data_IF_058811337963
#
_entry.id   IF_058811337963
#
_cell.length_a   1.000
_cell.length_b   1.000
_cell.length_c   1.000
_cell.angle_alpha   90.00
_cell.angle_beta   90.00
_cell.angle_gamma   90.00
#
_symmetry.space_group_name_H-M   'P 1'
#
loop_
_entity.id
_entity.type
_entity.pdbx_description
1 polymer ?
#
# COMPACT_ATOMS: atom_id res chain seq x y z
N UNK A 1 -6.09 16.58 -16.16
CA UNK A 1 -6.11 15.39 -16.17
C UNK A 1 -5.93 14.76 -14.32
N UNK A 2 -5.12 16.12 -13.58
CA UNK A 2 -5.36 16.10 -11.98
C UNK A 2 -6.57 16.23 -11.24
N UNK A 3 -7.90 16.50 -12.07
CA UNK A 3 -9.10 16.54 -11.38
C UNK A 3 -9.84 15.17 -11.16
N UNK A 4 -9.74 14.25 -12.47
CA UNK A 4 -10.53 13.24 -12.13
C UNK A 4 -10.18 12.21 -11.11
N UNK A 5 -9.11 11.92 -10.02
CA UNK A 5 -8.80 11.30 -9.04
C UNK A 5 -10.02 11.68 -7.99
N UNK A 6 -9.41 13.24 -7.58
CA UNK A 6 -10.75 13.95 -6.40
C UNK A 6 -11.79 13.85 -7.01
N UNK A 7 -12.75 14.06 -8.31
CA UNK A 7 -14.16 14.31 -8.87
C UNK A 7 -14.34 12.35 -8.30
N UNK A 8 -13.27 11.25 -8.93
CA UNK A 8 -14.23 9.84 -8.06
C UNK A 8 -13.85 9.75 -6.48
N UNK A 9 -13.01 10.25 -6.21
CA UNK A 9 -13.14 10.29 -4.45
C UNK A 9 -14.39 10.82 -3.71
N UNK A 10 -14.57 11.79 -4.50
CA UNK A 10 -15.73 12.72 -3.76
C UNK A 10 -17.10 12.18 -4.07
N UNK A 11 -17.02 11.49 -5.05
CA UNK A 11 -18.35 10.68 -5.58
C UNK A 11 -18.68 9.57 -5.12
N UNK A 12 -17.45 8.51 -4.32
CA UNK A 12 -17.53 7.37 -3.18
C UNK A 12 -17.37 8.22 -2.22
N UNK A 13 -17.12 8.81 -1.45
CA UNK A 13 -17.05 9.48 -0.35
C UNK A 13 -18.80 10.11 0.04
N UNK A 14 -19.28 10.68 -0.84
CA UNK A 14 -20.19 11.09 -1.00
C UNK A 14 -21.50 9.85 -1.01
N UNK A 15 -21.39 9.23 -1.89
CA UNK A 15 -22.70 8.08 -1.85
C UNK A 15 -22.32 7.50 -0.55
N UNK A 16 -20.98 7.07 -0.22
CA UNK A 16 -21.17 6.30 1.50
C UNK A 16 -21.46 7.05 2.61
N UNK A 17 -21.38 8.09 2.06
CA UNK A 17 -22.25 9.37 3.53
C UNK A 17 -23.63 9.23 3.58
N UNK A 18 -23.61 9.24 2.11
CA UNK A 18 -25.60 9.07 1.11
C UNK A 18 -26.47 8.61 1.51
N UNK A 19 -25.56 6.84 2.17
CA UNK A 19 -26.27 5.63 2.50
C UNK A 19 -26.33 5.36 3.91
N UNK A 20 -25.30 5.92 4.55
CA UNK A 20 -25.16 5.88 6.09
C UNK A 20 -26.37 6.77 6.63
N UNK A 21 -26.39 7.90 6.05
CA UNK A 21 -27.56 8.62 6.55
C UNK A 21 -29.21 8.07 5.74
N UNK A 22 -28.96 7.28 4.99
CA UNK A 22 -30.10 7.19 4.45
C UNK A 22 -30.58 5.42 5.26
N UNK A 23 -29.73 5.11 5.96
CA UNK A 23 -29.90 3.62 7.05
C UNK A 23 -31.05 4.81 8.08
N UNK A 24 -29.85 5.97 8.60
CA UNK A 24 -30.51 6.99 9.87
C UNK A 24 -31.91 7.52 9.56
N UNK A 25 -32.13 7.41 8.34
CA UNK A 25 -33.13 8.05 8.19
C UNK A 25 -34.58 6.82 7.97
N UNK A 26 -34.05 5.70 7.31
CA UNK A 26 -35.11 4.26 7.69
C UNK A 26 -35.26 3.89 8.76
N UNK A 27 -35.04 4.29 9.66
CA UNK A 27 -35.13 3.88 11.17
C UNK A 27 -35.76 4.73 11.60
N UNK A 28 -35.39 6.07 12.03
CA UNK A 28 -36.19 7.22 12.63
C UNK A 28 -37.22 7.51 12.06
N UNK A 29 -38.04 7.65 10.55
CA UNK A 29 -38.59 7.76 10.05
C UNK A 29 -40.09 7.25 10.39
N UNK A 30 -39.83 6.46 10.35
CA UNK A 30 -41.39 4.93 10.96
C UNK A 30 -41.73 5.58 12.33
N UNK A 31 -40.73 5.63 13.30
CA UNK A 31 -41.40 5.84 14.63
C UNK A 31 -42.11 6.74 14.56
N UNK A 32 -40.87 7.89 14.29
CA UNK A 32 -41.36 9.31 14.02
C UNK A 32 -42.78 9.33 13.78
N UNK A 33 -43.06 9.01 12.50
CA UNK A 33 -44.22 9.19 11.82
C UNK A 33 -45.83 8.64 12.95
N UNK A 34 -45.01 7.48 13.11
CA UNK A 34 -46.42 7.24 14.42
C UNK A 34 -46.59 8.17 15.63
N UNK A 35 -45.51 8.35 15.94
CA UNK A 35 -45.83 9.10 17.18
C UNK A 35 -46.00 10.92 16.56
N UNK A 36 -45.80 11.46 15.55
CA UNK A 36 -46.69 12.15 15.37
C UNK A 36 -47.54 12.48 14.48
N UNK A 37 -48.08 11.53 14.37
CA UNK A 37 -49.63 10.99 13.38
C UNK A 37 -50.97 10.86 14.60
N UNK A 38 -50.02 10.03 15.16
CA UNK A 38 -51.34 9.23 16.81
C UNK A 38 -52.51 10.39 16.69
N UNK A 39 -52.39 11.79 16.89
CA UNK A 39 -53.39 12.72 16.94
C UNK A 39 -54.37 12.57 16.16
N UNK A 40 -53.75 12.74 14.74
CA UNK A 40 -54.17 12.62 13.60
C UNK A 40 -55.30 11.52 13.35
N UNK A 41 -54.84 10.47 13.46
CA UNK A 41 -55.55 9.26 13.30
C UNK A 41 -57.02 9.61 14.11
N UNK A 42 -57.14 9.99 15.16
CA UNK A 42 -58.20 10.27 15.98
C UNK A 42 -59.15 11.32 15.43
N UNK A 43 -58.39 12.37 14.99
CA UNK A 43 -59.32 13.50 14.06
C UNK A 43 -59.82 12.78 12.65
N UNK A 44 -58.96 12.35 12.13
CA UNK A 44 -59.27 12.00 10.46
C UNK A 44 -60.56 10.82 10.83
N UNK A 45 -60.48 10.02 11.57
CA UNK A 45 -62.24 8.80 12.60
C UNK A 45 -62.78 9.43 11.85
N UNK A 46 -62.97 11.48 11.95
CA UNK A 46 -64.84 12.21 11.88
C UNK A 46 -64.48 12.46 10.78
N UNK A 47 -63.30 13.27 10.13
CA UNK A 47 -63.42 13.67 8.54
C UNK A 47 -62.10 13.25 8.22
N UNK A 48 -61.61 12.86 6.51
CA UNK A 48 -61.08 12.61 6.01
C UNK A 48 -60.28 13.70 5.25
N UNK A 49 -59.51 14.61 5.46
CA UNK A 49 -59.59 15.24 4.65
C UNK A 49 -57.86 14.93 3.69
N UNK A 50 -58.10 15.85 2.20
CA UNK A 50 -57.30 15.27 1.35
C UNK A 50 -55.73 15.77 1.49
N UNK A 51 -55.57 16.42 2.95
CA UNK A 51 -54.11 16.59 3.27
C UNK A 51 -53.65 15.54 3.87
N UNK A 52 -54.33 14.46 4.83
CA UNK A 52 -53.61 13.18 5.41
C UNK A 52 -53.36 12.08 4.84
N UNK A 53 -54.28 12.19 3.53
CA UNK A 53 -54.11 11.06 2.10
C UNK A 53 -52.29 11.62 1.57
N UNK A 54 -52.14 12.71 1.25
CA UNK A 54 -51.12 13.51 1.00
C UNK A 54 -49.75 13.12 1.83
N UNK A 55 -49.95 13.23 3.23
CA UNK A 55 -48.91 12.65 4.04
C UNK A 55 -47.99 11.55 4.52
N UNK A 56 -49.35 10.70 4.35
CA UNK A 56 -49.21 8.93 4.38
C UNK A 56 -48.33 8.83 2.85
N UNK A 57 -48.91 9.34 1.74
CA UNK A 57 -48.49 8.65 0.84
C UNK A 57 -46.59 9.91 0.69
N UNK A 58 -46.74 10.85 0.97
CA UNK A 58 -45.11 11.16 0.92
C UNK A 58 -43.92 10.18 1.80
N UNK A 59 -44.61 10.00 3.00
CA UNK A 59 -44.16 9.13 3.96
C UNK A 59 -43.47 7.82 3.27
N UNK A 60 -44.50 6.99 3.15
CA UNK A 60 -44.39 5.72 2.41
C UNK A 60 -43.01 5.43 1.45
N UNK A 61 -43.73 6.98 0.11
CA UNK A 61 -42.49 6.98 -0.83
C UNK A 61 -41.20 7.38 -0.51
N UNK A 62 -41.24 8.41 0.72
CA UNK A 62 -39.86 9.01 1.23
C UNK A 62 -38.79 7.65 1.95
N UNK A 63 -39.59 6.12 2.56
CA UNK A 63 -39.21 5.15 3.12
C UNK A 63 -38.62 4.34 2.21
N UNK A 64 -39.31 4.19 1.41
CA UNK A 64 -39.29 3.32 -0.04
C UNK A 64 -38.33 3.87 -0.89
N UNK A 65 -37.87 5.35 -0.71
CA UNK A 65 -36.53 6.05 -1.50
C UNK A 65 -35.20 5.59 -0.54
N UNK A 66 -35.06 6.16 0.14
CA UNK A 66 -34.07 5.45 1.30
C UNK A 66 -33.90 3.96 1.61
N UNK A 67 -34.87 3.07 1.64
CA UNK A 67 -34.84 1.94 1.29
C UNK A 67 -33.76 1.27 0.19
N UNK A 68 -34.45 2.17 -1.19
CA UNK A 68 -34.09 2.04 -2.25
C UNK A 68 -32.66 2.05 -2.64
N UNK A 69 -31.88 3.64 -1.69
CA UNK A 69 -30.99 3.71 -1.96
C UNK A 69 -29.80 2.81 -1.34
N UNK A 70 -30.23 1.78 0.01
CA UNK A 70 -29.53 1.44 0.81
C UNK A 70 -29.72 0.15 0.11
N UNK A 71 -30.60 -0.57 -0.76
CA UNK A 71 -30.54 -1.46 -1.64
C UNK A 71 -29.48 -1.58 -2.59
N UNK A 72 -29.98 -0.67 -3.62
CA UNK A 72 -28.55 -0.16 -4.43
C UNK A 72 -27.23 -0.37 -3.82
N UNK A 73 -26.99 0.38 -2.86
CA UNK A 73 -25.42 -0.08 -2.40
C UNK A 73 -25.03 -1.45 -2.56
N UNK A 74 -25.99 -2.20 -1.58
CA UNK A 74 -26.12 -3.26 -1.32
C UNK A 74 -25.92 -4.35 -2.63
N UNK A 75 -26.79 -4.06 -3.28
CA UNK A 75 -26.96 -4.89 -5.06
C UNK A 75 -26.25 -4.50 -5.97
N UNK A 76 -25.86 -3.39 -5.85
CA UNK A 76 -25.54 -2.79 -7.09
C UNK A 76 -24.26 -1.79 -7.17
N UNK A 77 -23.09 -2.25 -6.51
CA UNK A 77 -22.04 -1.62 -6.12
C UNK A 77 -21.31 -0.92 -7.02
N UNK A 78 -21.26 -1.25 -8.53
CA UNK A 78 -21.35 -0.51 -9.54
C UNK A 78 -21.72 0.87 -9.68
N UNK A 79 -22.71 1.36 -8.63
CA UNK A 79 -23.19 2.68 -8.48
C UNK A 79 -22.07 3.94 -7.63
N UNK A 80 -21.60 2.76 -6.79
CA UNK A 80 -20.45 3.73 -5.76
C UNK A 80 -20.11 4.58 -6.61
N UNK A 81 -19.51 4.11 -7.67
CA UNK A 81 -18.13 5.03 -8.46
C UNK A 81 -19.02 6.05 -9.85
N UNK A 82 -20.53 5.99 -9.73
CA UNK A 82 -21.28 6.62 -10.78
C UNK A 82 -21.87 8.17 -10.03
N UNK A 83 -21.28 8.96 -10.78
CA UNK A 83 -21.32 10.13 -10.71
C UNK A 83 -23.14 10.75 -11.36
N UNK A 84 -23.55 9.99 -11.97
CA UNK A 84 -25.05 9.74 -12.24
C UNK A 84 -25.66 9.59 -11.56
N UNK A 85 -25.53 8.32 -10.96
CA UNK A 85 -26.47 7.40 -9.56
C UNK A 85 -27.05 7.99 -8.42
N UNK A 86 -25.01 8.98 -8.17
CA UNK A 86 -25.60 10.18 -6.83
C UNK A 86 -26.08 11.17 -7.16
N UNK A 87 -25.94 11.96 -8.20
CA UNK A 87 -26.86 13.05 -8.85
C UNK A 87 -28.38 12.49 -8.51
N UNK A 88 -29.06 11.59 -9.33
CA UNK A 88 -30.42 11.03 -9.32
C UNK A 88 -30.70 10.73 -7.73
N UNK A 89 -30.13 10.62 -6.52
CA UNK A 89 -30.25 10.31 -5.53
C UNK A 89 -30.07 11.71 -4.96
N UNK A 90 -29.51 12.44 -5.16
CA UNK A 90 -29.86 14.20 -4.60
C UNK A 90 -30.54 14.54 -4.98
N UNK A 91 -31.45 14.26 -6.26
CA UNK A 91 -32.25 14.64 -7.00
C UNK A 91 -33.91 14.42 -6.31
N UNK A 92 -33.82 13.26 -6.52
CA UNK A 92 -34.37 12.35 -5.35
C UNK A 92 -34.92 12.71 -4.52
N UNK A 93 -34.17 13.12 -3.07
CA UNK A 93 -34.07 13.68 -1.89
C UNK A 93 -34.80 15.02 -2.12
N UNK A 94 -33.88 15.39 -3.39
CA UNK A 94 -34.79 17.22 -2.95
C UNK A 94 -35.86 17.21 -3.15
N UNK A 95 -36.55 16.05 -4.78
CA UNK A 95 -37.77 16.24 -4.64
C UNK A 95 -39.18 15.90 -3.50
N UNK A 96 -38.43 15.17 -2.83
CA UNK A 96 -39.28 14.78 -1.50
C UNK A 96 -39.40 15.97 -0.46
N UNK A 97 -38.36 16.56 -0.41
CA UNK A 97 -37.74 17.46 0.67
C UNK A 97 -39.03 18.70 -0.14
N UNK A 98 -38.99 19.05 -1.79
CA UNK A 98 -39.80 19.99 -1.96
C UNK A 98 -41.26 19.78 -2.35
N UNK A 99 -42.18 18.67 -2.00
CA UNK A 99 -43.09 17.85 -2.28
C UNK A 99 -43.52 17.69 -0.84
N UNK A 100 -43.07 16.95 0.51
CA UNK A 100 -43.38 17.78 1.59
C UNK A 100 -43.81 19.51 2.05
N UNK A 101 -42.63 20.39 1.29
CA UNK A 101 -42.52 21.40 1.33
C UNK A 101 -44.09 22.29 1.04
N UNK A 102 -44.39 21.61 -0.26
CA UNK A 102 -45.66 22.09 -0.69
C UNK A 102 -46.59 21.27 -0.23
N UNK A 103 -46.88 20.55 0.36
CA UNK A 103 -48.01 19.63 1.07
C UNK A 103 -48.16 20.30 2.48
N UNK A 104 -47.59 20.81 3.10
CA UNK A 104 -47.11 20.75 4.60
C UNK A 104 -46.90 22.00 4.79
N UNK A 105 -46.69 22.93 4.02
CA UNK A 105 -46.67 24.28 3.99
C UNK A 105 -48.04 25.39 3.81
N UNK A 106 -48.65 24.49 3.62
CA UNK A 106 -50.22 24.78 3.16
C UNK A 106 -50.52 25.32 4.61
N UNK A 107 -50.88 23.56 5.29
CA UNK A 107 -51.50 23.44 6.48
C UNK A 107 -51.00 24.35 7.70
N UNK A 108 -49.76 24.51 8.25
CA UNK A 108 -49.19 25.16 9.54
C UNK A 108 -48.10 26.19 9.30
N UNK A 109 -47.66 26.19 7.84
CA UNK A 109 -46.79 27.53 7.74
C UNK A 109 -45.15 26.46 8.20
N UNK A 110 -44.89 25.61 9.15
CA UNK A 110 -43.96 25.20 8.83
C UNK A 110 -43.43 24.47 7.53
N UNK A 111 -41.95 24.98 7.27
CA UNK A 111 -41.12 24.50 6.59
C UNK A 111 -40.17 23.13 7.22
N UNK A 112 -39.91 23.23 8.26
CA UNK A 112 -38.75 22.41 8.93
C UNK A 112 -38.25 21.55 8.07
N UNK A 113 -38.90 20.36 8.18
CA UNK A 113 -38.81 19.15 7.19
C UNK A 113 -37.90 19.45 5.43
N UNK A 114 -38.90 20.69 4.76
CA UNK A 114 -38.20 21.00 3.76
C UNK A 114 -36.42 21.73 3.97
N UNK A 115 -36.62 22.28 5.07
CA UNK A 115 -35.32 22.94 5.42
C UNK A 115 -34.32 21.77 5.87
N UNK A 116 -34.37 20.89 6.41
CA UNK A 116 -34.17 19.60 6.95
C UNK A 116 -33.38 19.19 5.89
N UNK A 117 -34.25 18.43 4.64
CA UNK A 117 -33.77 17.88 3.68
C UNK A 117 -33.12 18.27 2.72
N UNK A 118 -33.57 19.50 2.13
CA UNK A 118 -32.46 20.15 1.61
C UNK A 118 -31.66 20.82 1.79
N UNK A 119 -30.98 20.97 3.18
CA UNK A 119 -29.82 21.13 3.66
C UNK A 119 -29.03 20.11 3.87
N UNK A 120 -29.93 18.91 4.08
CA UNK A 120 -29.11 17.46 4.58
C UNK A 120 -28.57 17.02 2.89
N UNK A 121 -29.35 17.64 1.81
CA UNK A 121 -28.92 17.32 0.24
C UNK A 121 -27.47 18.16 -0.17
N UNK A 122 -27.76 19.53 0.75
CA UNK A 122 -26.56 20.51 0.49
C UNK A 122 -25.43 19.81 1.19
N UNK A 123 -24.92 19.55 2.22
CA UNK A 123 -23.97 19.26 3.61
C UNK A 123 -23.56 17.72 3.06
N UNK A 124 -24.56 17.22 2.81
CA UNK A 124 -23.88 15.77 2.79
C UNK A 124 -23.42 15.30 1.57
N UNK A 125 -24.63 15.37 0.61
CA UNK A 125 -24.11 14.53 -0.73
C UNK A 125 -23.49 15.84 -1.78
N UNK A 126 -22.36 16.06 -2.14
CA UNK A 126 -21.31 16.73 -2.56
C UNK A 126 -21.03 16.40 -3.97
N UNK A 127 -21.76 16.95 -5.39
CA UNK A 127 -21.68 16.51 -6.62
C UNK A 127 -20.71 17.31 -7.22
N UNK A 128 -19.77 16.95 -7.88
CA UNK A 128 -18.68 17.27 -8.77
C UNK A 128 -19.02 18.11 -9.91
N UNK A 129 -20.15 18.17 -10.87
CA UNK A 129 -21.02 18.10 -11.89
C UNK A 129 -21.73 19.39 -10.53
N UNK A 130 -21.94 20.84 -12.02
CA UNK A 130 -22.66 21.64 -11.22
C UNK A 130 -24.17 21.98 -11.36
N UNK A 131 -24.88 20.40 -11.18
CA UNK A 131 -26.06 20.00 -10.93
C UNK A 131 -26.95 20.75 -9.72
N UNK A 132 -26.18 20.77 -8.92
CA UNK A 132 -27.02 21.18 -7.45
C UNK A 132 -27.77 22.27 -7.59
N UNK A 133 -27.07 23.71 -8.51
CA UNK A 133 -27.70 24.60 -8.08
C UNK A 133 -28.78 25.05 -9.06
N UNK A 134 -29.07 24.64 -10.41
CA UNK A 134 -30.06 24.28 -10.86
C UNK A 134 -31.29 23.20 -10.20
N UNK A 135 -31.16 22.39 -9.29
CA UNK A 135 -31.89 21.78 -8.49
C UNK A 135 -32.73 22.64 -7.10
N UNK A 136 -31.75 23.60 -7.08
CA UNK A 136 -32.16 24.21 -5.57
C UNK A 136 -33.02 25.62 -6.33
N UNK A 137 -32.84 26.21 -7.04
CA UNK A 137 -33.56 26.82 -8.22
C UNK A 137 -35.13 25.84 -8.55
N UNK A 138 -34.65 25.24 -9.20
CA UNK A 138 -36.23 24.14 -9.60
C UNK A 138 -37.20 23.76 -8.36
N UNK A 139 -36.17 23.56 -7.15
CA UNK A 139 -36.96 23.69 -5.86
C UNK A 139 -37.51 24.74 -5.39
N UNK A 140 -37.07 26.10 -5.55
CA UNK A 140 -37.71 27.21 -5.17
C UNK A 140 -38.86 27.84 -6.06
N UNK A 141 -38.56 27.32 -7.15
CA UNK A 141 -39.50 27.87 -8.14
C UNK A 141 -40.64 26.94 -7.86
N UNK A 142 -41.12 25.39 -7.80
CA UNK A 142 -41.88 23.98 -7.43
C UNK A 142 -42.10 25.04 -6.27
N UNK A 143 -41.81 25.62 -5.07
CA UNK A 143 -42.49 26.16 -4.05
C UNK A 143 -43.41 27.36 -4.26
N UNK A 144 -42.62 28.16 -5.09
CA UNK A 144 -43.52 29.40 -5.59
C UNK A 144 -44.42 29.14 -6.45
N UNK A 145 -44.18 28.03 -7.19
CA UNK A 145 -45.70 27.86 -8.32
C UNK A 145 -46.73 27.40 -6.88
N UNK A 146 -46.58 26.47 -6.52
CA UNK A 146 -47.40 25.50 -5.45
C UNK A 146 -47.99 26.55 -4.16
N UNK A 147 -47.10 27.64 -3.70
CA UNK A 147 -48.14 29.01 -3.21
C UNK A 147 -49.25 30.01 -4.18
N UNK A 148 -48.29 30.14 -5.44
CA UNK A 148 -49.31 30.74 -6.18
C UNK A 148 -50.76 30.22 -7.16
N UNK A 149 -50.46 28.51 -6.72
CA UNK A 149 -52.02 27.83 -6.84
C UNK A 149 -52.88 28.12 -5.36
N UNK A 150 -52.79 28.16 -4.85
CA UNK A 150 -53.15 28.77 -3.77
C UNK A 150 -54.26 30.16 -3.19
N UNK A 151 -53.57 30.64 -4.23
CA UNK A 151 -54.16 32.13 -4.36
C UNK A 151 -53.13 33.35 -3.49
N UNK A 152 -52.31 32.81 -3.01
CA UNK A 152 -51.46 34.07 -2.85
C UNK A 152 -50.52 34.51 -3.84
N UNK A 153 -51.26 35.81 -3.96
CA UNK A 153 -50.60 37.16 -5.14
C UNK A 153 -50.33 37.91 -4.24
N UNK A 154 -49.42 39.02 -5.02
CA UNK A 154 -48.45 40.27 -4.50
C UNK A 154 -47.27 39.94 -3.20
N UNK A 155 -47.94 40.82 -1.95
CA UNK A 155 -47.30 41.02 -0.87
C UNK A 155 -47.54 39.53 -0.23
N UNK A 156 -48.22 38.66 -0.35
CA UNK A 156 -48.86 37.47 0.56
C UNK A 156 -47.79 36.03 -0.05
N UNK A 157 -47.55 36.28 -1.65
CA UNK A 157 -46.46 35.05 -2.15
C UNK A 157 -45.20 35.79 -1.95
N UNK A 158 -44.62 37.24 -1.47
CA UNK A 158 -43.49 37.55 -1.25
C UNK A 158 -43.39 36.66 0.13
N UNK A 159 -44.16 37.27 1.18
CA UNK A 159 -43.92 36.44 2.24
C UNK A 159 -43.62 35.35 2.31
N UNK A 160 -44.77 34.25 1.93
CA UNK A 160 -44.60 32.75 2.08
C UNK A 160 -43.09 32.34 0.73
N UNK A 161 -42.29 32.99 0.38
CA UNK A 161 -41.24 32.79 -0.47
C UNK A 161 -39.93 33.34 0.36
N UNK A 162 -39.45 34.22 1.27
CA UNK A 162 -38.71 34.13 2.24
C UNK A 162 -38.09 33.40 2.98
N UNK A 163 -38.78 32.15 3.60
CA UNK A 163 -38.40 31.41 4.12
C UNK A 163 -37.47 30.26 3.48
N UNK A 164 -38.76 29.60 2.04
CA UNK A 164 -37.55 29.03 1.22
C UNK A 164 -36.46 29.93 0.44
N UNK A 165 -36.40 31.17 0.74
CA UNK A 165 -35.24 31.94 0.12
C UNK A 165 -34.18 32.13 0.71
N UNK A 166 -34.10 31.91 2.13
CA UNK A 166 -33.33 31.93 2.64
C UNK A 166 -32.84 30.69 3.60
N UNK A 167 -33.36 29.58 3.10
CA UNK A 167 -33.12 27.96 2.95
C UNK A 167 -32.16 27.68 1.40
N UNK A 168 -32.70 28.63 0.28
CA UNK A 168 -31.29 28.22 -1.18
C UNK A 168 -30.61 28.99 -0.71
N UNK A 169 -30.10 29.92 -0.07
CA UNK A 169 -29.19 31.25 0.35
C UNK A 169 -28.48 30.08 1.12
N UNK A 170 -28.84 29.66 2.24
CA UNK A 170 -27.84 27.86 2.73
C UNK A 170 -27.79 27.19 2.09
N UNK A 171 -28.77 26.45 1.35
CA UNK A 171 -27.97 25.64 0.68
C UNK A 171 -26.57 25.85 -0.36
N UNK A 172 -26.96 26.70 -0.99
CA UNK A 172 -25.67 27.69 -1.84
C UNK A 172 -24.74 27.86 -0.57
N UNK A 173 -24.55 28.36 0.31
CA UNK A 173 -23.72 28.63 0.91
C UNK A 173 -23.31 27.28 1.63
N UNK A 174 -23.69 25.90 1.86
CA UNK A 174 -23.31 25.03 2.35
C UNK A 174 -22.43 24.13 1.20
N UNK A 175 -22.96 23.94 0.14
CA UNK A 175 -22.38 23.81 -0.82
C UNK A 175 -21.07 23.87 -0.82
N UNK A 176 -21.13 25.19 -0.91
CA UNK A 176 -19.84 25.80 -1.62
C UNK A 176 -18.76 25.71 -0.34
N UNK A 177 -19.25 25.90 0.76
CA UNK A 177 -18.32 25.57 1.60
C UNK A 177 -17.33 23.62 1.96
N UNK A 178 -19.05 22.78 1.74
CA UNK A 178 -18.51 21.50 1.94
C UNK A 178 -17.65 20.78 0.70
N UNK A 179 -17.52 21.67 -0.47
CA UNK A 179 -17.03 21.46 -1.41
C UNK A 179 -15.33 21.74 -1.65
N UNK A 180 -15.40 22.92 -0.62
CA UNK A 180 -13.90 23.63 -0.50
C UNK A 180 -13.36 22.71 0.76
N UNK A 181 -13.83 22.51 1.95
CA UNK A 181 -13.20 21.80 2.65
C UNK A 181 -13.14 20.00 2.34
N UNK A 182 -13.92 19.22 1.57
CA UNK A 182 -13.96 18.51 0.75
C UNK A 182 -12.60 17.73 0.05
N UNK A 183 -12.40 19.91 -0.79
CA UNK A 183 -10.76 19.82 -1.28
C UNK A 183 -9.64 19.60 -0.59
N UNK A 184 -9.79 20.47 0.72
CA UNK A 184 -8.77 20.57 1.16
C UNK A 184 -8.33 18.98 1.85
N UNK A 185 -9.21 18.54 2.71
CA UNK A 185 -9.22 17.11 3.04
C UNK A 185 -8.85 15.99 2.13
N UNK A 186 -8.84 15.81 0.79
CA UNK A 186 -8.06 15.15 -0.46
C UNK A 186 -7.01 15.60 -0.33
N UNK A 187 -6.41 16.96 -0.65
CA UNK A 187 -4.94 17.54 -0.65
C UNK A 187 -4.01 16.70 0.97
N UNK A 188 -5.02 17.15 1.73
CA UNK A 188 -4.28 16.62 3.32
C UNK A 188 -3.69 14.82 3.26
N UNK A 189 -5.02 13.99 2.72
CA UNK A 189 -4.92 12.45 3.01
C UNK A 189 -3.75 12.36 1.62
N UNK A 190 -3.93 12.73 0.55
CA UNK A 190 -2.72 12.57 -0.46
C UNK A 190 -1.54 13.15 0.22
N UNK A 191 -1.06 14.01 0.65
CA UNK A 191 0.43 14.74 1.26
C UNK A 191 0.35 13.65 2.60
N UNK A 192 -0.43 13.12 3.42
CA UNK A 192 0.04 12.34 4.46
C UNK A 192 0.08 11.08 3.52
N UNK A 193 -0.47 9.92 2.76
CA UNK A 193 -0.20 9.08 1.93
C UNK A 193 1.58 9.05 0.89
N UNK A 194 1.32 10.43 1.18
CA UNK A 194 2.98 10.25 0.10
C UNK A 194 4.10 10.47 1.07
N UNK A 195 3.82 11.66 2.32
CA UNK A 195 4.88 11.34 3.32
C UNK A 195 5.35 9.71 4.30
N UNK A 196 4.27 8.73 4.29
CA UNK A 196 3.68 8.16 4.13
C UNK A 196 4.63 6.33 3.96
N UNK A 197 4.52 6.78 2.59
CA UNK A 197 5.07 6.04 1.08
C UNK A 197 6.81 6.76 1.18
N UNK A 198 7.06 7.66 1.84
CA UNK A 198 8.61 8.27 2.10
C UNK A 198 9.06 7.76 3.14
N UNK A 199 8.29 7.48 3.92
CA UNK A 199 9.09 7.33 5.19
C UNK A 199 9.07 5.73 5.08
N UNK A 200 8.21 5.24 4.35
CA UNK A 200 8.26 3.48 4.18
C UNK A 200 9.70 3.23 3.30
N UNK A 201 9.70 3.50 2.08
CA UNK A 201 10.73 4.01 0.97
C UNK A 201 12.25 3.63 1.90
N UNK A 202 12.40 4.85 2.99
CA UNK A 202 13.93 4.80 3.80
C UNK A 202 13.72 3.64 4.44
N UNK A 203 12.64 3.36 4.97
CA UNK A 203 12.30 2.14 6.61
C UNK A 203 13.24 0.94 5.32
N UNK A 204 12.23 0.53 4.32
CA UNK A 204 12.36 -0.46 3.63
C UNK A 204 14.26 -1.19 3.08
N UNK A 205 14.89 0.17 2.63
CA UNK A 205 16.31 0.56 2.54
C UNK A 205 17.18 0.38 3.14
N UNK A 206 17.10 0.51 4.47
CA UNK A 206 17.93 0.34 5.84
C UNK A 206 17.43 -1.25 6.17
N UNK A 207 16.07 -2.09 6.37
CA UNK A 207 15.69 -2.95 6.97
C UNK A 207 15.24 -3.87 6.06
N UNK A 208 15.06 -5.51 5.93
CA UNK A 208 14.95 -5.96 4.99
C UNK A 208 13.23 -6.08 4.86
N UNK A 209 12.37 -6.27 3.96
CA UNK A 209 11.23 -6.03 4.24
C UNK A 209 10.11 -7.06 5.37
N UNK A 210 10.99 -7.70 5.34
CA UNK A 210 9.89 -8.72 6.30
C UNK A 210 10.61 -8.45 8.12
N UNK A 211 11.53 -7.61 8.07
CA UNK A 211 12.13 -7.20 9.51
C UNK A 211 10.74 -5.73 9.57
N UNK A 212 11.19 -5.31 8.75
CA UNK A 212 10.51 -3.45 8.60
C UNK A 212 8.84 -3.93 8.88
N UNK A 213 8.44 -4.61 8.21
CA UNK A 213 6.88 -5.18 8.62
C UNK A 213 6.31 -5.83 9.67
N UNK A 214 7.70 -6.36 10.38
CA UNK A 214 7.42 -6.96 11.81
C UNK A 214 7.50 -5.71 12.77
N UNK A 215 7.89 -4.84 12.31
CA UNK A 215 8.57 -3.42 13.11
C UNK A 215 7.71 -2.68 13.43
N UNK A 216 6.76 -2.11 11.89
CA UNK A 216 5.77 -1.61 11.62
C UNK A 216 4.44 -2.31 12.54
N UNK A 217 4.03 -3.21 12.94
CA UNK A 217 3.04 -3.72 13.52
C UNK A 217 3.31 -4.08 14.79
N UNK A 218 4.22 -4.50 15.23
CA UNK A 218 4.81 -4.72 16.75
C UNK A 218 5.85 -3.73 17.45
N UNK A 219 6.20 -2.95 16.81
CA UNK A 219 6.99 -1.69 17.29
C UNK A 219 8.41 -2.48 17.95
N UNK A 220 8.51 -4.23 17.58
CA UNK A 220 9.81 -5.07 18.35
C UNK A 220 9.88 -6.14 17.21
N UNK A 221 10.99 -6.39 16.95
CA UNK A 221 11.43 -7.44 15.92
C UNK A 221 11.91 -8.64 16.66
N UNK A 222 11.77 -10.01 16.51
CA UNK A 222 12.22 -10.86 17.70
C UNK A 222 13.51 -11.38 16.54
N UNK A 223 14.27 -12.08 17.29
CA UNK A 223 15.58 -12.62 16.93
C UNK A 223 15.14 -13.77 16.05
N UNK A 224 15.33 -14.21 15.14
CA UNK A 224 15.28 -15.57 14.05
C UNK A 224 16.47 -16.65 14.22
N UNK A 225 15.85 -17.93 14.81
CA UNK A 225 17.24 -18.60 14.61
C UNK A 225 16.90 -19.48 13.30
N UNK A 226 18.59 -19.83 13.24
CA UNK A 226 18.73 -20.94 11.92
C UNK A 226 19.09 -21.90 12.10
N UNK A 227 18.67 -23.15 11.57
CA UNK A 227 19.78 -23.96 12.16
C UNK A 227 20.66 -24.51 10.63
N UNK A 228 20.82 -23.52 9.83
CA UNK A 228 21.63 -24.06 9.00
C UNK A 228 21.99 -22.58 7.68
N UNK A 229 22.57 -21.96 8.21
CA UNK A 229 22.82 -19.90 7.50
C UNK A 229 24.37 -20.58 6.79
N UNK A 230 24.12 -20.34 5.51
CA UNK A 230 25.63 -19.87 4.52
C UNK A 230 25.95 -18.16 5.02
N UNK A 231 27.51 -18.27 5.50
CA UNK A 231 27.92 -16.99 5.72
C UNK A 231 29.18 -17.21 5.05
N UNK A 232 28.78 -15.59 4.09
CA UNK A 232 30.31 -15.01 3.42
C UNK A 232 30.77 -13.85 3.71
N UNK A 233 32.48 -13.97 3.79
CA UNK A 233 32.70 -12.79 4.10
C UNK A 233 33.70 -12.47 2.47
N UNK A 234 33.92 -10.92 2.37
CA UNK A 234 34.96 -10.97 0.88
C UNK A 234 35.54 -9.48 1.73
N UNK A 235 36.96 -9.67 1.06
CA UNK A 235 37.97 -8.93 2.45
C UNK A 235 38.38 -8.55 1.29
N UNK A 236 39.45 -6.90 0.55
CA UNK A 236 40.42 -6.70 -0.61
C UNK A 236 41.63 -6.86 0.14
N UNK A 237 42.24 -8.31 -0.36
CA UNK A 237 43.28 -8.23 -0.34
C UNK A 237 44.71 -6.62 -0.07
N UNK A 238 45.37 -6.52 0.59
CA UNK A 238 46.30 -5.44 0.50
C UNK A 238 45.64 -4.07 0.29
N UNK A 239 44.12 -4.14 1.16
CA UNK A 239 43.20 -2.93 1.02
C UNK A 239 44.18 -1.35 1.74
N UNK A 240 44.63 -1.78 3.08
CA UNK A 240 45.43 -0.92 3.80
C UNK A 240 46.94 -0.35 2.70
N UNK A 241 47.19 -0.77 1.95
CA UNK A 241 48.44 -0.41 1.10
C UNK A 241 47.92 0.57 0.27
N UNK A 242 46.73 -0.09 -0.61
CA UNK A 242 45.67 0.76 -1.60
C UNK A 242 45.45 1.98 -0.89
N UNK A 243 44.58 1.94 0.39
CA UNK A 243 43.77 3.27 0.99
C UNK A 243 44.78 4.13 1.72
N UNK A 244 46.20 3.81 1.34
CA UNK A 244 47.23 4.91 1.93
C UNK A 244 47.52 5.69 0.39
N UNK A 245 47.31 5.15 -0.76
CA UNK A 245 47.64 5.66 -1.81
C UNK A 245 46.84 6.85 -2.77
N UNK A 246 45.24 6.51 -1.72
CA UNK A 246 44.37 7.66 -1.90
C UNK A 246 43.75 8.39 -1.11
N UNK A 247 43.42 10.05 -1.58
CA UNK A 247 42.81 10.32 -0.78
C UNK A 247 41.44 10.03 -0.52
N UNK A 248 40.65 10.05 0.71
CA UNK A 248 39.78 9.48 0.99
C UNK A 248 38.34 9.45 0.43
N UNK A 249 38.16 10.52 0.03
CA UNK A 249 36.96 11.03 -1.00
C UNK A 249 36.97 9.77 -2.26
N UNK A 250 38.29 9.61 -2.93
CA UNK A 250 38.06 8.77 -4.15
C UNK A 250 38.33 7.33 -3.52
N UNK A 251 38.82 7.43 -2.61
CA UNK A 251 38.86 5.67 -1.66
C UNK A 251 37.13 5.19 -1.46
N UNK A 252 36.66 6.39 -1.21
CA UNK A 252 35.32 6.11 -1.00
C UNK A 252 34.16 6.27 -1.84
N UNK A 253 34.69 6.53 -3.86
CA UNK A 253 34.15 6.15 -4.51
C UNK A 253 34.25 4.78 -5.15
N UNK A 254 35.56 4.65 -5.05
CA UNK A 254 36.22 3.11 -5.57
C UNK A 254 35.53 2.39 -5.07
N UNK A 255 35.27 2.11 -3.52
CA UNK A 255 34.37 1.37 -2.36
C UNK A 255 33.36 1.26 -2.59
N UNK A 256 32.55 2.41 -3.25
CA UNK A 256 31.28 2.45 -3.64
C UNK A 256 30.91 1.61 -4.73
N UNK A 257 31.48 2.03 -5.85
CA UNK A 257 31.79 1.29 -7.20
C UNK A 257 31.73 -0.25 -7.22
N UNK A 258 32.62 -0.81 -6.58
CA UNK A 258 32.94 -2.32 -6.28
C UNK A 258 31.57 -2.69 -5.64
N UNK A 259 31.16 -2.09 -4.06
CA UNK A 259 29.95 -2.58 -3.76
C UNK A 259 28.47 -2.95 -3.98
N UNK A 260 28.95 -1.95 -5.16
CA UNK A 260 27.44 -1.07 -6.00
C UNK A 260 27.17 -2.44 -6.92
N UNK A 261 28.88 -2.88 -7.70
CA UNK A 261 28.38 -4.10 -8.46
C UNK A 261 28.06 -5.17 -7.37
N UNK A 262 28.61 -5.54 -6.04
CA UNK A 262 28.43 -6.69 -5.40
C UNK A 262 26.64 -6.18 -5.06
N UNK A 263 26.06 -5.32 -4.86
CA UNK A 263 24.90 -5.36 -4.26
C UNK A 263 23.78 -5.68 -5.49
N UNK A 264 23.90 -5.56 -6.61
CA UNK A 264 23.28 -5.96 -7.96
C UNK A 264 23.42 -7.59 -8.01
N UNK A 265 24.58 -8.42 -7.37
CA UNK A 265 24.91 -9.53 -7.76
C UNK A 265 24.29 -10.55 -6.47
N UNK A 266 24.22 -9.61 -5.22
CA UNK A 266 23.25 -10.21 -4.14
C UNK A 266 21.98 -10.01 -4.19
N UNK A 267 21.24 -9.27 -5.32
CA UNK A 267 19.97 -9.17 -5.41
C UNK A 267 19.95 -10.19 -6.41
N UNK A 268 20.69 -10.09 -7.74
CA UNK A 268 20.32 -11.17 -8.35
C UNK A 268 20.30 -12.30 -8.26
N UNK A 269 21.12 -12.96 -6.87
CA UNK A 269 20.75 -14.15 -5.77
C UNK A 269 20.11 -14.53 -5.06
N UNK A 270 19.21 -13.32 -5.14
CA UNK A 270 18.35 -13.61 -3.58
C UNK A 270 19.27 -13.92 -2.26
N UNK A 271 19.91 -13.17 -2.19
CA UNK A 271 21.03 -13.44 -1.24
C UNK A 271 20.44 -11.80 -0.24
N UNK A 272 21.21 -12.23 0.76
CA UNK A 272 20.71 -10.81 1.97
C UNK A 272 22.57 -10.29 2.39
N UNK A 273 22.47 -8.66 2.21
CA UNK A 273 23.70 -8.09 2.73
C UNK A 273 23.15 -7.85 3.70
N UNK A 274 24.54 -8.04 4.48
CA UNK A 274 24.17 -7.97 6.21
C UNK A 274 25.35 -6.42 6.48
N UNK A 275 25.97 -6.36 6.38
CA UNK A 275 26.59 -4.93 6.21
C UNK A 275 27.95 -4.75 5.61
N UNK A 276 29.05 -3.80 5.56
CA UNK A 276 29.94 -3.82 5.42
C UNK A 276 30.72 -3.72 6.28
N UNK A 277 32.39 -3.95 6.61
CA UNK A 277 33.01 -4.11 7.84
C UNK A 277 34.27 -3.18 6.96
N UNK A 278 34.39 -1.63 7.18
CA UNK A 278 35.77 -1.04 6.13
C UNK A 278 35.77 -1.71 4.84
N UNK A 279 36.46 -2.79 4.26
CA UNK A 279 36.70 -3.36 2.84
C UNK A 279 35.98 -4.27 3.04
N UNK A 280 35.78 -4.96 3.59
CA UNK A 280 34.91 -6.34 4.00
C UNK A 280 33.69 -6.23 4.39
N UNK A 281 32.91 -6.98 3.51
CA UNK A 281 31.64 -7.13 2.53
C UNK A 281 30.93 -9.09 2.95
N UNK A 282 29.51 -8.14 4.04
CA UNK A 282 29.33 -9.59 4.43
C UNK A 282 27.77 -9.74 4.01
N UNK A 283 27.52 -11.15 3.60
CA UNK A 283 26.80 -12.08 2.78
C UNK A 283 25.98 -13.21 3.40
N UNK A 284 24.85 -13.21 3.45
CA UNK A 284 24.26 -14.69 3.95
C UNK A 284 22.97 -15.66 3.37
N UNK A 285 22.70 -16.71 3.28
CA UNK A 285 22.20 -17.25 2.67
C UNK A 285 20.93 -18.04 3.35
N UNK A 286 20.02 -18.16 3.55
CA UNK A 286 19.03 -18.76 4.82
C UNK A 286 19.18 -20.37 4.66
N UNK A 287 19.08 -20.83 2.87
CA UNK A 287 18.79 -22.09 2.17
C UNK A 287 19.55 -22.33 1.38
N UNK A 288 19.91 -21.28 0.63
CA UNK A 288 20.45 -21.37 -0.73
C UNK A 288 21.89 -20.97 -0.72
N UNK A 289 22.85 -22.25 -0.63
CA UNK A 289 24.46 -22.30 -0.48
C UNK A 289 24.74 -22.00 -1.70
N UNK A 290 23.98 -22.77 -2.72
CA UNK A 290 24.72 -22.70 -4.11
C UNK A 290 24.81 -21.45 -4.83
N UNK A 291 23.36 -20.63 -4.62
CA UNK A 291 23.61 -19.11 -4.79
C UNK A 291 24.94 -18.46 -3.78
N UNK A 292 24.72 -18.72 -2.71
CA UNK A 292 26.37 -18.13 -2.37
C UNK A 292 27.37 -18.21 -2.99
N UNK A 293 27.57 -19.61 -3.55
CA UNK A 293 28.91 -19.70 -3.94
C UNK A 293 29.22 -19.42 -5.06
N UNK A 294 28.14 -19.08 -6.33
CA UNK A 294 28.17 -18.65 -7.42
C UNK A 294 28.25 -17.43 -7.44
N UNK A 295 27.89 -16.39 -6.10
CA UNK A 295 27.94 -14.76 -5.68
C UNK A 295 29.50 -14.93 -5.50
N UNK A 296 29.93 -15.68 -4.48
CA UNK A 296 31.91 -15.59 -4.92
C UNK A 296 32.20 -15.91 -5.69
N UNK A 297 31.97 -16.52 -6.68
CA UNK A 297 32.86 -17.03 -8.15
C UNK A 297 32.52 -15.41 -9.39
N UNK A 298 31.39 -15.08 -8.95
CA UNK A 298 30.87 -13.37 -9.38
C UNK A 298 31.44 -12.57 -9.29
N UNK A 299 31.62 -12.12 -7.73
CA UNK A 299 32.46 -11.45 -6.82
C UNK A 299 33.55 -11.20 -7.31
N UNK A 300 34.73 -12.38 -7.76
CA UNK A 300 35.71 -12.57 -8.46
C UNK A 300 35.73 -12.20 -10.09
N UNK A 301 34.99 -12.31 -10.54
CA UNK A 301 34.67 -11.58 -11.72
C UNK A 301 34.90 -10.19 -11.52
N UNK A 302 33.64 -9.45 -10.77
CA UNK A 302 33.32 -8.01 -11.17
C UNK A 302 34.33 -7.40 -10.62
N UNK A 303 35.66 -8.17 -9.65
CA UNK A 303 36.67 -7.17 -9.63
C UNK A 303 37.37 -7.42 -10.70
N UNK A 304 37.50 -8.69 -11.54
CA UNK A 304 38.55 -8.72 -12.65
C UNK A 304 38.03 -7.64 -13.96
N UNK A 305 36.56 -7.50 -14.18
CA UNK A 305 36.23 -6.31 -14.58
C UNK A 305 36.30 -4.99 -14.16
N UNK A 306 36.49 -4.87 -13.14
CA UNK A 306 37.08 -3.58 -12.43
C UNK A 306 38.22 -3.37 -12.59
N UNK A 307 38.91 -4.45 -12.66
CA UNK A 307 40.57 -3.61 -12.78
C UNK A 307 40.48 -3.36 -14.58
N UNK A 308 40.45 -4.50 -14.82
CA UNK A 308 40.43 -4.12 -16.32
C UNK A 308 40.00 -2.39 -16.54
N UNK A 309 39.32 -2.11 -16.40
CA UNK A 309 38.45 -0.63 -16.97
C UNK A 309 39.22 0.29 -16.23
N UNK A 310 40.12 0.29 -15.03
CA UNK A 310 40.42 1.43 -13.90
C UNK A 310 41.92 1.16 -14.06
N UNK A 311 42.21 0.07 -14.64
CA UNK A 311 43.99 -0.24 -14.78
C UNK A 311 44.63 -0.79 -12.94
N UNK A 312 43.85 -0.79 -11.99
CA UNK A 312 44.14 -1.41 -10.79
C UNK A 312 44.36 -3.36 -10.55
N UNK A 313 44.94 -3.30 -9.56
CA UNK A 313 44.99 -4.79 -9.44
C UNK A 313 44.65 -5.60 -7.87
N UNK A 314 43.36 -5.03 -7.80
CA UNK A 314 42.89 -5.50 -6.31
C UNK A 314 42.23 -7.05 -6.49
N UNK A 315 42.75 -7.58 -5.20
CA UNK A 315 42.34 -8.96 -5.09
C UNK A 315 41.52 -9.19 -4.11
N UNK A 316 40.95 -10.38 -4.17
CA UNK A 316 39.61 -10.16 -2.89
C UNK A 316 39.92 -11.89 -2.21
N UNK A 317 39.89 -12.02 -0.92
CA UNK A 317 40.01 -13.15 -0.11
C UNK A 317 38.37 -13.18 -0.26
N UNK A 318 38.11 -14.41 -0.27
CA UNK A 318 36.37 -14.73 0.25
C UNK A 318 36.49 -16.10 1.04
N UNK A 319 35.84 -15.75 2.20
CA UNK A 319 35.53 -17.10 3.02
C UNK A 319 34.22 -17.51 3.23
N UNK A 320 34.35 -18.61 3.18
CA UNK A 320 32.55 -19.43 2.99
C UNK A 320 32.28 -20.50 4.23
N UNK A 321 31.01 -19.95 5.15
CA UNK A 321 31.03 -21.32 6.53
C UNK A 321 29.72 -21.56 6.12
N UNK A 322 29.02 -22.54 6.81
CA UNK A 322 27.51 -22.56 6.74
C UNK A 322 27.04 -23.20 8.14
N UNK A 323 26.33 -23.28 9.20
CA UNK A 323 26.12 -23.53 10.26
C UNK A 323 24.74 -22.78 10.98
N UNK A 324 24.75 -23.09 12.26
CA UNK A 324 23.51 -22.74 12.99
C UNK A 324 23.85 -21.45 13.56
N UNK A 325 23.19 -20.46 13.08
CA UNK A 325 22.84 -18.84 13.63
C UNK A 325 22.02 -18.51 14.23
N UNK A 326 21.33 -16.85 14.63
CA UNK A 326 20.61 -15.80 14.86
C UNK A 326 20.72 -14.81 13.94
N UNK A 327 19.73 -14.78 13.61
CA UNK A 327 19.44 -12.73 12.77
C UNK A 327 18.80 -12.34 13.62
N UNK A 328 19.11 -10.62 13.84
CA UNK A 328 17.62 -9.65 14.50
C UNK A 328 18.03 -8.54 14.72
N UNK A 329 17.58 -7.84 15.30
CA UNK A 329 17.54 -6.34 15.61
C UNK A 329 17.82 -5.92 16.80
N UNK A 330 19.22 -5.23 16.50
CA UNK A 330 19.78 -4.65 17.93
C UNK A 330 19.72 -2.95 18.04
N UNK A 331 19.34 -2.57 18.98
CA UNK A 331 18.99 -1.17 19.17
C UNK A 331 18.11 -0.65 19.09
N UNK A 332 17.35 0.92 19.77
CA UNK A 332 16.19 1.59 20.15
C UNK A 332 16.18 2.66 19.47
N UNK A 333 17.35 3.17 18.91
CA UNK A 333 17.65 4.54 17.67
C UNK A 333 18.01 4.41 16.52
N UNK A 334 18.84 3.18 16.30
CA UNK A 334 19.61 2.64 15.37
C UNK A 334 19.39 1.41 15.11
N UNK A 335 18.43 1.10 14.52
CA UNK A 335 18.62 -0.07 13.76
C UNK A 335 19.36 -1.30 13.38
N UNK A 336 19.84 -2.00 13.69
CA UNK A 336 21.36 -3.03 13.04
C UNK A 336 20.50 -4.43 12.80
N UNK A 337 19.93 -4.58 12.09
CA UNK A 337 20.11 -6.29 11.25
C UNK A 337 21.26 -6.65 11.39
N UNK A 338 21.49 -7.79 12.02
CA UNK A 338 23.16 -8.47 11.90
C UNK A 338 22.38 -9.91 12.57
N UNK A 339 23.59 -10.74 12.10
CA UNK A 339 23.54 -12.15 12.09
C UNK A 339 24.90 -12.41 13.33
N UNK A 340 24.34 -13.05 14.20
CA UNK A 340 25.62 -13.91 15.48
C UNK A 340 25.22 -15.64 15.72
N UNK A 341 26.50 -15.92 16.03
CA UNK A 341 26.62 -17.07 16.30
C UNK A 341 28.11 -17.75 15.39
N UNK A 342 28.85 -18.77 15.98
CA UNK A 342 30.16 -19.45 15.91
C UNK A 342 29.69 -19.52 14.58
N UNK A 343 29.12 -19.63 13.37
CA UNK A 343 28.81 -20.31 12.10
C UNK A 343 29.43 -18.72 11.18
N UNK A 344 29.48 -17.00 12.11
CA UNK A 344 29.71 -15.73 11.66
C UNK A 344 31.32 -16.16 11.95
N UNK A 345 31.90 -16.16 12.77
CA UNK A 345 33.08 -16.33 13.56
C UNK A 345 33.69 -17.13 12.83
N UNK A 346 33.50 -18.25 12.68
CA UNK A 346 34.41 -19.63 11.38
C UNK A 346 34.14 -18.95 9.91
N UNK A 347 33.45 -18.47 9.37
CA UNK A 347 33.66 -17.70 8.16
C UNK A 347 34.28 -16.72 7.59
N UNK A 348 34.70 -15.76 9.00
CA UNK A 348 35.56 -14.52 8.97
C UNK A 348 36.98 -15.43 9.70
N UNK A 349 36.97 -16.49 9.59
CA UNK A 349 38.39 -16.89 9.70
C UNK A 349 38.53 -17.23 8.21
N UNK A 350 37.92 -18.25 7.44
CA UNK A 350 37.64 -18.51 6.60
C UNK A 350 38.52 -17.67 5.20
N UNK A 351 37.99 -15.99 5.52
CA UNK A 351 38.33 -15.68 4.77
C UNK A 351 39.72 -14.85 5.04
N UNK A 352 40.32 -14.28 6.45
CA UNK A 352 41.48 -14.27 6.85
C UNK A 352 42.53 -15.20 6.49
N UNK A 353 41.83 -16.56 6.63
CA UNK A 353 42.52 -18.06 6.12
C UNK A 353 43.02 -17.47 4.39
N UNK A 354 42.60 -17.16 3.99
CA UNK A 354 42.17 -17.37 2.69
C UNK A 354 43.40 -16.41 1.74
N UNK A 355 43.58 -17.11 0.37
CA UNK A 355 44.58 -16.52 -0.21
C UNK A 355 43.76 -15.24 -1.26
N UNK A 356 44.61 -14.80 -1.72
CA UNK A 356 44.14 -13.41 -2.75
C UNK A 356 43.36 -14.20 -3.82
N UNK A 357 42.50 -13.77 -4.49
CA UNK A 357 41.23 -14.00 -5.74
C UNK A 357 41.59 -16.01 -5.62
N UNK A 358 41.28 -16.29 -3.81
CA UNK A 358 40.67 -17.26 -4.09
C UNK A 358 39.26 -17.54 -3.27
N UNK A 359 38.01 -18.27 -3.43
CA UNK A 359 37.51 -18.71 -2.59
C UNK A 359 37.46 -19.85 -1.57
N UNK A 360 37.67 -19.31 -0.09
CA UNK A 360 38.21 -20.81 0.58
C UNK A 360 36.70 -20.98 1.28
N UNK A 361 36.62 -21.89 1.44
CA UNK A 361 35.11 -22.54 2.34
C UNK A 361 35.70 -23.82 3.04
N UNK A 362 34.70 -24.10 3.93
CA UNK A 362 35.30 -25.12 5.23
C UNK A 362 34.24 -26.21 4.53
N UNK A 363 34.68 -27.44 5.06
CA UNK A 363 34.25 -29.10 4.99
C UNK A 363 32.86 -28.99 4.64
N UNK A 364 32.07 -28.11 5.85
CA UNK A 364 30.59 -28.45 5.66
C UNK A 364 30.02 -27.75 4.38
N UNK A 365 30.46 -26.83 3.83
CA UNK A 365 30.27 -25.50 2.79
C UNK A 365 30.28 -27.05 1.18
N UNK A 366 31.47 -27.33 1.45
CA UNK A 366 31.89 -28.53 0.23
C UNK A 366 30.98 -29.46 0.27
N UNK A 367 30.30 -30.10 1.38
CA UNK A 367 29.70 -31.34 1.29
C UNK A 367 28.53 -30.99 1.08
N UNK A 368 28.36 -30.24 1.31
CA UNK A 368 26.59 -29.08 0.56
C UNK A 368 26.83 -28.81 -0.35
N UNK A 369 27.84 -28.67 -1.03
CA UNK A 369 27.68 -27.72 -2.60
C UNK A 369 28.42 -28.65 -3.72
N UNK A 370 29.27 -29.74 -3.28
CA UNK A 370 30.13 -30.81 -4.27
C UNK A 370 29.46 -31.26 -5.65
N UNK A 371 28.37 -31.00 -5.55
CA UNK A 371 27.54 -31.37 -7.13
C UNK A 371 27.14 -29.93 -8.00
N UNK A 372 27.93 -29.22 -7.40
CA UNK A 372 27.33 -28.12 -8.13
C UNK A 372 28.47 -27.17 -8.63
N UNK A 373 29.93 -27.19 -7.54
CA UNK A 373 31.35 -26.88 -7.57
C UNK A 373 31.65 -28.03 -7.73
N UNK A 374 33.17 -27.52 -8.42
CA UNK A 374 34.53 -28.45 -8.44
C UNK A 374 35.35 -27.34 -7.32
N UNK A 375 36.38 -27.95 -6.39
CA UNK A 375 37.10 -27.82 -5.50
C UNK A 375 38.22 -28.26 -5.13
N UNK A 376 39.49 -27.81 -4.91
CA UNK A 376 40.52 -28.25 -4.37
C UNK A 376 40.74 -29.01 -2.63
N UNK A 377 41.54 -29.84 -2.45
CA UNK A 377 41.46 -29.90 -1.07
C UNK A 377 42.87 -28.89 -0.53
N UNK A 378 42.64 -28.52 0.40
CA UNK A 378 43.87 -27.85 1.44
C UNK A 378 44.19 -28.32 2.65
N UNK A 379 45.50 -28.29 2.87
CA UNK A 379 46.09 -28.24 4.13
C UNK A 379 44.78 -28.45 5.49
N UNK A 380 44.65 -29.15 5.77
CA UNK A 380 43.88 -28.76 7.20
C UNK A 380 44.66 -27.41 8.16
N UNK A 381 43.74 -26.18 8.68
CA UNK A 381 43.75 -25.20 9.32
C UNK A 381 43.59 -25.27 10.46
N UNK A 382 44.50 -24.67 11.58
CA UNK A 382 44.06 -24.72 13.04
C UNK A 382 43.19 -23.20 13.40
N UNK A 383 41.99 -23.91 13.79
CA UNK A 383 40.90 -22.95 14.28
C UNK A 383 40.72 -22.37 15.99
N UNK A 384 41.11 -21.54 16.40
CA UNK A 384 41.19 -21.05 17.55
C UNK A 384 39.31 -21.89 18.19
N UNK A 385 39.75 -22.79 19.17
CA UNK A 385 38.69 -23.25 19.91
C UNK A 385 37.67 -24.43 18.90
N UNK A 386 38.30 -24.64 18.00
CA UNK A 386 37.69 -25.83 17.02
C UNK A 386 38.72 -26.65 16.52
N UNK A 387 39.70 -26.37 17.01
CA UNK A 387 41.06 -27.92 16.37
C UNK A 387 41.45 -28.00 14.80
N UNK A 388 41.76 -28.44 14.63
CA UNK A 388 41.89 -28.85 12.80
C UNK A 388 40.74 -29.16 11.98
N UNK A 389 40.80 -28.20 10.99
CA UNK A 389 39.41 -28.79 10.68
C UNK A 389 40.07 -28.42 8.94
N UNK A 390 39.25 -29.48 8.07
CA UNK A 390 39.41 -29.59 6.41
C UNK A 390 38.69 -28.41 5.85
N UNK A 391 39.78 -27.70 4.83
CA UNK A 391 39.04 -26.89 3.74
C UNK A 391 39.12 -27.29 2.56
N UNK A 392 38.96 -26.30 1.55
CA UNK A 392 38.88 -26.57 0.28
C UNK A 392 38.91 -25.38 -0.32
N UNK A 393 39.46 -25.05 -1.63
CA UNK A 393 39.15 -24.03 -2.85
C UNK A 393 37.98 -24.23 -3.41
N UNK A 394 37.19 -23.45 -3.92
CA UNK A 394 36.03 -23.19 -4.44
C UNK A 394 36.81 -22.72 -5.79
N UNK A 395 36.50 -23.49 -6.56
CA UNK A 395 37.23 -23.38 -8.84
C UNK A 395 36.17 -22.97 -9.39
N UNK A 396 34.79 -23.21 -9.11
CA UNK A 396 34.13 -23.13 -10.35
C UNK A 396 33.38 -24.09 -10.40
N UNK A 397 31.80 -24.06 -11.40
CA UNK A 397 30.95 -24.75 -11.49
C UNK A 397 31.62 -26.25 -11.80
N UNK A 398 30.82 -27.10 -11.78
CA UNK A 398 31.17 -28.51 -12.07
C UNK A 398 30.78 -28.42 -13.86
N UNK A 399 31.26 -28.90 -14.64
CA UNK A 399 31.10 -29.22 -16.21
C UNK A 399 30.31 -30.10 -16.37
N UNK A 400 28.98 -29.99 -16.83
CA UNK A 400 28.01 -31.48 -16.78
C UNK A 400 28.58 -31.80 -18.11
N UNK A 401 29.30 -32.56 -18.30
CA UNK A 401 29.57 -33.45 -19.71
C UNK A 401 27.94 -33.66 -20.21
N UNK A 402 27.31 -33.04 -21.34
CA UNK A 402 26.56 -33.20 -21.81
C UNK A 402 26.26 -34.74 -22.01
N UNK A 403 25.43 -35.72 -22.24
CA UNK A 403 25.01 -36.65 -22.42
C UNK A 403 24.75 -36.72 -23.60
N UNK A 404 24.46 -36.31 -24.82
CA UNK A 404 25.02 -36.06 -26.24
C UNK A 404 25.54 -36.52 -27.33
N UNK A 405 26.75 -37.54 -27.12
CA UNK A 405 27.26 -38.56 -28.27
C UNK A 405 27.10 -39.88 -28.32
N UNK A 406 26.53 -40.48 -27.35
CA UNK A 406 25.52 -41.38 -27.52
C UNK A 406 24.73 -41.78 -28.10
N UNK A 407 23.81 -40.69 -28.61
CA UNK A 407 22.19 -41.04 -29.16
C UNK A 407 22.98 -41.18 -31.08
N UNK A 408 24.44 -40.67 -31.23
CA UNK A 408 24.74 -40.68 -32.82
C UNK A 408 25.13 -42.47 -33.64
N UNK A 409 25.27 -43.08 -32.00
CA UNK A 409 26.13 -44.61 -32.72
C UNK A 409 24.72 -45.65 -33.05
N UNK A 410 23.32 -45.60 -31.95
CA UNK A 410 22.19 -46.20 -32.48
C UNK A 410 21.05 -46.11 -33.39
N UNK A 411 21.23 -44.75 -34.12
CA UNK A 411 20.34 -44.16 -35.13
C UNK A 411 20.95 -44.86 -36.58
N UNK A 412 22.75 -45.52 -36.43
CA UNK A 412 23.07 -45.50 -37.86
C UNK A 412 22.89 -47.10 -37.94
N UNK A 413 22.85 -48.08 -37.45
CA UNK A 413 22.51 -49.23 -37.03
C UNK A 413 20.70 -49.85 -37.64
N UNK A 414 19.79 -49.35 -37.37
CA UNK A 414 18.43 -48.85 -37.67
C UNK A 414 18.08 -48.79 -39.52
N UNK A 415 19.14 -48.25 -40.10
CA UNK A 415 18.95 -48.09 -41.25
C UNK A 415 19.21 -49.09 -42.27
N UNK A 416 20.29 -50.10 -41.45
CA UNK A 416 20.26 -51.39 -42.81
C UNK A 416 19.89 -52.21 -42.36
N UNK A 417 18.81 -52.97 -42.42
CA UNK A 417 18.17 -54.02 -41.96
C UNK A 417 16.86 -53.89 -43.05
#
# INVERSE_FOLDING_TARGET
MAQQPFRDWLVQKSWAQGVYYSKAVAWLLPPAALAADAPYFSIAQQHWPAGVAGLLAWQLTAELFFIAVILADRFVPRLRGQEGALNAACAGAMLLATWIGAVHGAMWGDLSIYAAGATFVAAVMCTPSPVRKPMYLLSFAALGLAAALRGHAGLELLAALVNPFCILVLCVALDKLMLARNAELYTETQRAESECARADKVLYNVLPASIADELKRDDKVNAVKFDNMGVLFADIAGFTSFSRALPPDALVLVLNQIFSAFDGLVEKYGLEKIKTIGDAYMVVAHHRLDSLGRLALDMGEALRCYNAANGTRLAMRIGMHAGPAVAGVIGVKRFLYDVWGDTVNVASRMEASGEPGAVHVSEVVYLQTRQHFAFAAREPIELKGRGRMATYWLLGPVLKEHPAAERRGAAAETLAA
#
